data_IF_946691776772
#
_entry.id   IF_946691776772
#
_cell.length_a   1.000
_cell.length_b   1.000
_cell.length_c   1.000
_cell.angle_alpha   90.00
_cell.angle_beta   90.00
_cell.angle_gamma   90.00
#
_symmetry.space_group_name_H-M   'P 1'
#
loop_
_entity.id
_entity.type
_entity.pdbx_description
1 polymer ?
#
# COMPACT_ATOMS: atom_id res chain seq x y z
N UNK A 1 -25.25 23.84 -5.42
CA UNK A 1 -25.41 23.34 -6.42
C UNK A 1 -24.41 23.47 -7.38
N UNK A 2 -24.57 24.41 -8.69
CA UNK A 2 -24.02 23.97 -9.94
C UNK A 2 -22.26 24.47 -9.67
N UNK A 3 -21.66 24.80 -8.52
CA UNK A 3 -19.86 25.11 -8.85
C UNK A 3 -19.21 23.54 -8.92
N UNK A 4 -20.13 22.72 -8.75
CA UNK A 4 -19.10 22.00 -8.66
C UNK A 4 -19.12 20.79 -10.29
N UNK A 5 -19.98 20.88 -11.04
CA UNK A 5 -20.37 20.22 -12.30
C UNK A 5 -19.62 20.24 -13.33
N UNK A 6 -18.26 21.07 -12.66
CA UNK A 6 -17.36 21.50 -14.04
C UNK A 6 -15.78 21.44 -13.67
N UNK A 7 -15.77 20.90 -12.38
CA UNK A 7 -14.30 20.83 -12.01
C UNK A 7 -13.82 19.88 -12.31
N UNK A 8 -12.28 19.86 -12.85
CA UNK A 8 -11.70 18.78 -12.95
C UNK A 8 -11.39 18.21 -11.66
N UNK A 9 -10.76 17.03 -11.79
CA UNK A 9 -10.60 16.29 -10.18
C UNK A 9 -9.38 15.53 -10.97
N UNK A 10 -8.11 15.16 -9.86
CA UNK A 10 -6.84 14.52 -10.15
C UNK A 10 -6.98 13.44 -9.41
N UNK A 11 -6.82 12.30 -9.64
CA UNK A 11 -6.76 11.04 -8.88
C UNK A 11 -5.30 11.23 -8.46
N UNK A 12 -5.01 10.77 -7.48
CA UNK A 12 -3.43 11.14 -6.50
C UNK A 12 -2.55 9.91 -6.94
N UNK A 13 -1.19 10.08 -7.09
CA UNK A 13 -0.38 8.89 -7.19
C UNK A 13 -0.47 7.64 -6.14
N UNK A 14 -1.30 7.91 -5.21
CA UNK A 14 -1.76 7.07 -4.16
C UNK A 14 -2.87 5.71 -5.01
N UNK A 15 -3.13 6.22 -6.40
CA UNK A 15 -4.60 5.71 -6.42
C UNK A 15 -5.92 5.88 -5.69
N UNK A 16 -7.22 5.07 -5.97
CA UNK A 16 -8.39 5.51 -5.50
C UNK A 16 -9.01 4.00 -5.68
N UNK A 17 -10.38 3.76 -5.00
CA UNK A 17 -10.99 2.09 -5.20
C UNK A 17 -11.39 2.78 -6.32
N UNK A 18 -12.22 1.31 -6.57
CA UNK A 18 -13.09 1.58 -8.05
C UNK A 18 -14.63 2.40 -7.73
N UNK A 19 -14.78 2.08 -6.27
CA UNK A 19 -15.85 3.18 -5.61
C UNK A 19 -15.87 4.51 -6.17
N UNK A 20 -14.46 4.91 -6.08
CA UNK A 20 -14.09 6.87 -6.48
C UNK A 20 -14.57 6.69 -7.96
N UNK A 21 -14.09 5.86 -8.49
CA UNK A 21 -13.61 5.99 -10.25
C UNK A 21 -15.73 5.91 -10.42
N UNK A 22 -15.93 4.78 -9.88
CA UNK A 22 -17.62 5.22 -10.12
C UNK A 22 -18.48 6.19 -9.94
N UNK A 23 -18.02 6.75 -8.66
CA UNK A 23 -18.91 8.03 -8.09
C UNK A 23 -18.23 9.23 -8.92
N UNK A 24 -17.34 8.73 -9.78
CA UNK A 24 -16.82 10.08 -10.02
C UNK A 24 -17.75 10.43 -11.81
N UNK A 25 -17.60 8.82 -12.06
CA UNK A 25 -18.54 8.78 -13.71
C UNK A 25 -19.61 9.13 -13.43
N UNK A 26 -20.59 8.70 -12.58
CA UNK A 26 -21.77 8.84 -12.39
C UNK A 26 -22.06 10.23 -11.57
N UNK A 27 -21.31 10.84 -11.10
CA UNK A 27 -21.18 12.97 -11.20
C UNK A 27 -20.51 13.16 -12.46
N UNK A 28 -20.31 12.94 -13.43
CA UNK A 28 -19.91 13.13 -14.83
C UNK A 28 -18.89 14.12 -14.67
N UNK A 29 -17.77 13.84 -13.70
CA UNK A 29 -16.42 14.72 -13.28
C UNK A 29 -15.89 14.32 -15.05
N UNK A 30 -14.81 15.67 -14.87
CA UNK A 30 -13.54 15.62 -16.07
C UNK A 30 -12.45 15.17 -14.98
N UNK A 31 -11.83 14.03 -14.90
CA UNK A 31 -11.30 13.65 -14.25
C UNK A 31 -9.61 13.30 -15.02
N UNK A 32 -8.67 13.09 -14.27
CA UNK A 32 -7.47 12.98 -14.82
C UNK A 32 -7.02 11.76 -13.78
N UNK A 33 -6.24 11.00 -13.86
CA UNK A 33 -5.70 9.74 -13.30
C UNK A 33 -4.29 9.64 -13.51
N UNK A 34 -3.62 10.46 -11.80
CA UNK A 34 -2.20 10.25 -11.88
C UNK A 34 -1.87 9.03 -11.16
N UNK A 35 -2.61 8.04 -10.98
CA UNK A 35 -2.08 6.88 -10.28
C UNK A 35 -0.72 6.26 -10.93
N UNK A 36 0.07 6.22 -9.19
CA UNK A 36 1.40 5.92 -10.11
C UNK A 36 1.44 4.12 -10.85
N UNK A 37 2.12 4.16 -11.83
CA UNK A 37 2.16 2.95 -12.23
C UNK A 37 2.58 1.82 -11.35
N UNK A 38 3.33 1.93 -10.41
CA UNK A 38 3.40 0.76 -9.51
C UNK A 38 2.57 0.73 -7.99
N UNK A 39 1.82 1.66 -7.82
CA UNK A 39 0.20 1.61 -7.28
C UNK A 39 -0.70 0.67 -8.23
N UNK A 40 -0.54 1.06 -9.36
CA UNK A 40 -2.14 0.13 -10.18
C UNK A 40 -1.10 -1.20 -10.28
N UNK A 41 0.28 -1.91 -10.23
CA UNK A 41 0.63 -2.79 -10.49
C UNK A 41 -0.22 -3.67 -9.17
N UNK A 42 0.48 -2.74 -7.98
CA UNK A 42 -0.38 -3.95 -6.39
C UNK A 42 -1.98 -3.49 -6.74
N UNK A 43 -2.90 -2.72 -7.30
CA UNK A 43 -4.08 -2.56 -7.26
C UNK A 43 -4.29 -4.33 -8.44
N UNK A 44 -3.76 -4.31 -9.38
CA UNK A 44 -3.71 -5.70 -10.67
C UNK A 44 -3.54 -7.04 -9.73
N UNK A 45 -2.58 -6.96 -8.75
CA UNK A 45 -2.17 -7.97 -7.82
C UNK A 45 -3.07 -8.14 -7.13
N UNK A 46 -4.18 -7.35 -6.27
CA UNK A 46 -5.25 -7.68 -5.71
C UNK A 46 -6.14 -8.28 -6.32
N UNK A 47 -6.80 -7.59 -7.39
CA UNK A 47 -7.72 -8.67 -8.25
C UNK A 47 -7.28 -9.60 -8.37
N UNK A 48 -6.18 -9.87 -8.94
CA UNK A 48 -5.34 -10.88 -9.97
C UNK A 48 -5.37 -12.41 -8.75
N UNK A 49 -5.22 -11.95 -7.69
CA UNK A 49 -5.40 -13.22 -6.78
C UNK A 49 -6.47 -13.43 -5.63
N UNK A 50 -7.43 -12.24 -5.78
CA UNK A 50 -8.80 -12.29 -5.67
C UNK A 50 -9.57 -13.48 -6.40
N UNK A 51 -9.63 -13.30 -7.92
CA UNK A 51 -10.53 -13.87 -8.66
C UNK A 51 -9.52 -15.38 -8.27
N UNK A 52 -8.20 -15.71 -7.90
CA UNK A 52 -8.09 -17.17 -7.56
C UNK A 52 -8.82 -17.45 -6.55
N UNK A 53 -9.10 -16.78 -5.19
CA UNK A 53 -9.86 -17.12 -4.08
C UNK A 53 -8.18 -17.12 -3.22
N UNK A 54 -7.88 -16.46 -3.57
CA UNK A 54 -6.59 -15.92 -2.54
C UNK A 54 -7.04 -15.25 -1.20
N UNK A 55 -6.55 -15.27 0.11
CA UNK A 55 -6.81 -14.63 1.40
C UNK A 55 -5.64 -13.59 0.96
N UNK A 56 -5.78 -12.24 0.98
CA UNK A 56 -4.55 -11.12 0.52
C UNK A 56 -4.61 -10.69 2.10
N UNK A 57 -2.57 -10.68 2.54
CA UNK A 57 -2.48 -9.73 3.55
C UNK A 57 -2.17 -8.73 2.97
N UNK A 58 -2.96 -7.24 3.00
CA UNK A 58 -2.09 -5.89 2.86
C UNK A 58 -1.04 -5.80 3.98
N UNK A 59 0.44 -5.59 3.66
CA UNK A 59 0.79 -4.50 4.83
C UNK A 59 0.89 -3.37 4.35
N UNK A 60 0.26 -2.51 5.48
CA UNK A 60 -0.04 -1.06 5.05
C UNK A 60 -0.78 -0.28 5.87
N UNK A 61 -0.42 1.02 6.04
CA UNK A 61 -1.13 1.63 7.21
C UNK A 61 -2.57 1.96 7.17
N UNK A 62 -3.32 1.71 7.84
CA UNK A 62 -4.84 1.71 8.33
C UNK A 62 -5.18 3.27 8.11
N UNK A 63 -5.72 3.76 6.99
CA UNK A 63 -6.60 4.99 6.72
C UNK A 63 -5.93 5.78 5.61
N UNK A 64 -4.39 5.37 5.52
CA UNK A 64 -3.82 5.90 4.10
C UNK A 64 -4.38 5.56 2.65
N UNK A 65 -4.48 6.74 2.00
CA UNK A 65 -5.26 6.76 0.68
C UNK A 65 -4.60 5.60 -0.27
N UNK A 66 -3.35 5.23 -0.41
CA UNK A 66 -3.05 4.30 -0.84
C UNK A 66 -3.66 2.37 -0.17
N UNK A 67 -3.51 2.15 0.78
CA UNK A 67 -4.19 1.16 1.06
C UNK A 67 -5.58 0.70 1.35
N UNK A 68 -6.67 2.33 1.11
CA UNK A 68 -7.84 2.33 1.24
C UNK A 68 -8.44 2.12 -0.84
N UNK A 69 -7.20 2.51 -1.33
CA UNK A 69 -7.33 2.17 -2.68
C UNK A 69 -7.48 0.77 -2.96
N UNK A 70 -6.47 0.56 -2.76
CA UNK A 70 -5.86 -1.40 -2.94
C UNK A 70 -6.93 -1.77 -2.84
N UNK A 71 -7.58 -1.93 -0.75
CA UNK A 71 -8.39 -2.98 -0.29
C UNK A 71 -9.76 -2.60 -0.89
N UNK A 72 -10.27 -1.76 -1.95
CA UNK A 72 -11.30 -1.12 -2.70
C UNK A 72 -11.09 -1.91 -3.44
N UNK A 73 -9.86 -2.60 -3.95
CA UNK A 73 -10.11 -3.91 -5.04
C UNK A 73 -10.49 -5.12 -5.24
N UNK A 74 -10.59 -5.33 -3.86
CA UNK A 74 -11.24 -6.77 -3.34
C UNK A 74 -11.46 -6.97 -1.63
N UNK A 75 -12.53 -6.27 -1.49
CA UNK A 75 -12.59 -5.96 -0.29
C UNK A 75 -12.57 -7.05 1.06
N UNK A 76 -13.13 -8.36 0.11
CA UNK A 76 -14.34 -9.38 1.22
C UNK A 76 -12.27 -10.54 0.94
N UNK A 77 -11.61 -10.18 0.15
CA UNK A 77 -10.42 -10.64 0.66
C UNK A 77 -8.77 -10.01 0.97
N UNK A 78 -9.25 -9.08 1.06
CA UNK A 78 -8.27 -8.30 1.89
C UNK A 78 -7.97 -8.03 3.23
N UNK A 79 -7.65 -8.38 4.13
CA UNK A 79 -6.63 -8.10 5.15
C UNK A 79 -5.77 -6.86 5.34
N UNK A 80 -5.92 -5.62 6.03
CA UNK A 80 -4.66 -4.80 6.57
C UNK A 80 -4.13 -5.17 7.29
N UNK A 81 -2.72 -4.74 8.04
CA UNK A 81 -2.02 -5.32 8.31
C UNK A 81 -0.83 -4.40 8.69
N UNK A 82 -0.86 -3.35 9.97
CA UNK A 82 0.04 -2.43 10.07
C UNK A 82 1.63 -2.40 10.29
N UNK A 83 1.80 -3.85 10.68
CA UNK A 83 2.99 -4.00 11.02
C UNK A 83 3.03 -5.20 11.33
N UNK A 84 4.18 -6.15 12.70
CA UNK A 84 4.71 -7.14 13.05
C UNK A 84 3.60 -7.14 14.18
N UNK A 85 3.48 -6.47 14.80
CA UNK A 85 2.18 -6.64 16.23
C UNK A 85 1.04 -6.72 15.76
N UNK A 86 0.79 -6.83 14.97
CA UNK A 86 -0.50 -7.30 14.20
C UNK A 86 -0.57 -8.47 13.65
N UNK A 87 0.45 -9.43 13.32
CA UNK A 87 0.45 -10.24 12.24
C UNK A 87 -0.25 -11.79 13.19
N UNK A 88 -0.38 -11.64 14.50
CA UNK A 88 -0.93 -12.48 15.33
C UNK A 88 -2.81 -12.92 15.43
N UNK A 89 -3.30 -11.47 14.80
CA UNK A 89 -4.59 -10.85 14.23
C UNK A 89 -5.01 -11.54 13.14
N UNK A 90 -4.13 -11.46 12.50
CA UNK A 90 -4.98 -12.19 11.16
C UNK A 90 -5.04 -13.36 10.85
N UNK A 91 -6.42 -13.70 10.44
CA UNK A 91 -7.54 -14.43 10.51
C UNK A 91 -7.57 -15.03 8.58
N UNK A 92 -7.18 -15.96 8.49
CA UNK A 92 -7.81 -16.76 6.40
C UNK A 92 -8.71 -17.83 6.83
N UNK A 93 -9.23 -17.67 5.37
CA UNK A 93 -10.13 -18.72 5.34
C UNK A 93 -9.32 -19.98 4.84
N UNK A 94 -8.35 -20.15 4.41
CA UNK A 94 -7.45 -20.97 3.56
C UNK A 94 -5.69 -20.58 3.43
N UNK A 95 -5.30 -21.56 5.03
CA UNK A 95 -4.11 -21.24 5.04
C UNK A 95 -3.20 -21.80 3.73
N UNK A 96 -3.50 -22.56 3.03
CA UNK A 96 -2.66 -23.00 1.73
C UNK A 96 -2.86 -21.71 0.35
N UNK A 97 -3.59 -20.66 0.90
CA UNK A 97 -4.36 -19.75 -0.36
C UNK A 97 -3.86 -18.29 0.08
N UNK A 98 -2.97 -18.06 0.84
CA UNK A 98 -2.60 -16.84 1.19
C UNK A 98 -1.12 -16.22 0.75
N UNK A 99 -1.64 -14.61 0.54
CA UNK A 99 -0.58 -13.92 -0.21
C UNK A 99 -0.63 -12.91 0.41
N UNK A 100 0.62 -11.99 0.60
CA UNK A 100 0.78 -10.92 0.65
C UNK A 100 1.14 -9.96 -0.21
N UNK A 101 0.71 -8.29 -0.06
CA UNK A 101 0.99 -7.43 -1.11
C UNK A 101 1.42 -6.20 -0.12
N UNK A 102 2.13 -5.18 -0.42
CA UNK A 102 2.34 -3.81 0.40
C UNK A 102 2.10 -2.71 -0.29
N UNK A 103 1.98 -1.88 0.47
CA UNK A 103 1.87 -0.49 0.35
C UNK A 103 3.04 -0.16 0.06
N UNK A 104 3.52 0.97 -1.23
CA UNK A 104 4.51 1.53 -1.99
C UNK A 104 5.60 2.30 -1.09
N UNK A 105 5.19 2.62 -0.08
CA UNK A 105 6.02 3.85 0.84
C UNK A 105 6.00 3.69 2.06
N UNK A 106 6.35 2.28 2.74
CA UNK A 106 6.70 1.29 4.07
C UNK A 106 8.00 1.62 4.11
N UNK A 107 8.29 1.33 5.36
CA UNK A 107 9.91 0.78 5.62
C UNK A 107 9.90 -0.50 5.29
N UNK A 108 11.09 -0.39 4.87
CA UNK A 108 11.55 -1.91 4.35
C UNK A 108 11.80 -2.86 5.12
N UNK A 109 12.84 -2.21 6.32
CA UNK A 109 12.57 -3.18 8.01
C UNK A 109 11.53 -3.61 8.12
N UNK A 110 10.74 -2.77 8.29
CA UNK A 110 9.17 -3.01 9.29
C UNK A 110 8.88 -4.05 8.13
N UNK A 111 8.59 -3.67 6.92
CA UNK A 111 7.81 -4.96 5.92
C UNK A 111 8.45 -6.07 6.05
N UNK A 112 9.63 -6.35 5.69
CA UNK A 112 10.58 -7.75 6.22
C UNK A 112 10.16 -8.00 7.49
N UNK A 113 10.16 -7.70 8.77
CA UNK A 113 9.90 -7.84 9.48
C UNK A 113 8.24 -8.49 9.77
N UNK A 114 7.39 -7.81 9.15
CA UNK A 114 6.29 -8.16 9.09
C UNK A 114 5.89 -9.41 8.38
N UNK A 115 6.25 -9.59 7.07
CA UNK A 115 6.33 -10.79 5.90
C UNK A 115 7.36 -11.63 6.56
N UNK A 116 8.14 -11.48 7.22
CA UNK A 116 8.69 -12.96 8.24
C UNK A 116 7.99 -13.68 9.44
N UNK A 117 7.73 -12.73 10.14
CA UNK A 117 6.07 -13.35 10.84
C UNK A 117 5.36 -14.11 10.33
N UNK A 118 4.67 -13.74 9.37
CA UNK A 118 3.71 -13.98 8.35
C UNK A 118 4.18 -15.44 8.11
N UNK A 119 4.93 -15.57 7.39
CA UNK A 119 5.89 -16.86 7.06
C UNK A 119 5.90 -18.30 7.79
N UNK A 120 6.38 -17.41 9.57
CA UNK A 120 6.46 -18.26 10.52
C UNK A 120 4.86 -18.59 10.70
N UNK A 121 3.82 -17.83 10.29
CA UNK A 121 2.55 -18.39 10.72
C UNK A 121 1.76 -19.09 9.54
N UNK A 122 1.70 -18.48 8.08
CA UNK A 122 1.48 -19.11 7.00
C UNK A 122 2.30 -19.66 6.40
N UNK A 123 3.00 -20.64 6.56
CA UNK A 123 4.29 -21.20 6.13
C UNK A 123 3.92 -21.59 4.17
N UNK A 124 3.08 -21.75 4.00
CA UNK A 124 2.60 -22.01 2.38
C UNK A 124 2.29 -20.72 1.79
N UNK A 125 1.89 -19.32 2.45
CA UNK A 125 1.65 -17.81 1.58
C UNK A 125 2.89 -18.05 0.74
N UNK A 126 2.65 -16.94 -0.94
CA UNK A 126 3.62 -16.94 -1.69
C UNK A 126 3.61 -15.41 -1.65
N UNK A 127 4.80 -15.02 -2.33
CA UNK A 127 5.41 -13.87 -2.55
C UNK A 127 4.59 -13.00 -3.74
N UNK A 128 4.10 -11.67 -3.58
CA UNK A 128 4.01 -11.22 -4.78
C UNK A 128 5.09 -11.60 -6.08
N UNK A 129 4.71 -11.18 -7.12
CA UNK A 129 5.42 -10.95 -8.60
C UNK A 129 6.56 -10.09 -8.44
N UNK A 130 7.50 -9.83 -7.49
CA UNK A 130 8.44 -8.51 -7.68
C UNK A 130 8.34 -7.89 -6.08
N UNK A 131 9.09 -6.79 -6.43
CA UNK A 131 8.96 -5.66 -5.03
C UNK A 131 7.92 -4.74 -5.08
N UNK A 132 6.85 -4.78 -4.15
CA UNK A 132 5.72 -3.69 -4.46
C UNK A 132 6.20 -2.53 -3.48
N UNK A 133 7.20 -1.96 -2.85
CA UNK A 133 8.03 -1.25 -2.09
C UNK A 133 8.79 -0.18 -3.07
N UNK A 134 7.94 0.89 -3.27
CA UNK A 134 8.67 1.86 -4.40
C UNK A 134 10.22 1.92 -4.55
N UNK A 135 10.92 2.21 -5.51
CA UNK A 135 12.37 1.54 -5.50
C UNK A 135 12.72 3.28 -5.08
N UNK A 136 12.38 4.35 -5.06
CA UNK A 136 12.47 5.83 -5.38
C UNK A 136 12.51 5.77 -3.19
N UNK A 137 11.74 5.23 -2.80
CA UNK A 137 10.89 4.74 -1.32
C UNK A 137 12.15 4.22 -0.58
N UNK A 138 13.00 2.68 -1.59
CA UNK A 138 14.18 2.19 -0.85
C UNK A 138 15.06 2.67 -1.18
N UNK A 139 15.50 3.56 -1.77
CA UNK A 139 16.58 4.16 -2.21
C UNK A 139 17.08 5.57 -1.17
N UNK A 140 16.03 6.43 -1.47
CA UNK A 140 16.15 7.00 0.05
C UNK A 140 16.09 7.09 1.73
N UNK A 141 15.93 5.35 1.72
CA UNK A 141 16.35 5.18 2.82
C UNK A 141 17.30 4.29 2.85
N UNK A 142 17.80 3.61 1.95
CA UNK A 142 18.86 3.41 1.79
C UNK A 142 20.22 4.47 1.85
N UNK A 143 20.16 5.98 1.18
CA UNK A 143 20.40 7.05 1.41
C UNK A 143 20.89 7.40 2.90
N UNK A 144 19.93 7.53 3.70
CA UNK A 144 19.70 8.10 5.30
C UNK A 144 20.47 7.04 6.04
N UNK A 145 19.89 5.96 5.86
CA UNK A 145 20.91 4.32 6.42
C UNK A 145 22.69 4.52 6.40
N UNK A 146 23.35 5.10 5.04
CA UNK A 146 24.46 5.11 4.90
C UNK A 146 24.93 6.98 5.49
N UNK A 147 24.14 7.89 5.41
CA UNK A 147 24.18 8.87 5.96
C UNK A 147 24.70 8.99 7.34
N UNK A 148 23.49 8.54 7.79
CA UNK A 148 22.87 8.74 9.49
C UNK A 148 24.07 8.26 10.49
N UNK A 149 25.21 7.66 10.15
CA UNK A 149 26.33 7.39 11.04
C UNK A 149 27.37 8.30 11.01
N UNK A 150 27.25 9.05 10.13
CA UNK A 150 28.75 9.92 9.99
C UNK A 150 27.93 11.55 9.83
N UNK A 151 26.84 11.83 10.56
CA UNK A 151 26.29 12.89 11.09
C UNK A 151 26.01 12.94 12.31
N UNK A 152 26.14 14.53 13.19
CA UNK A 152 25.73 14.44 14.57
C UNK A 152 24.22 14.95 14.43
N UNK A 153 23.31 15.10 13.45
CA UNK A 153 22.45 15.81 13.45
C UNK A 153 21.97 15.47 11.95
N UNK A 154 21.01 14.81 11.40
CA UNK A 154 20.05 14.92 10.71
C UNK A 154 18.55 15.28 10.45
N UNK A 155 18.37 16.30 9.97
CA UNK A 155 16.91 17.13 9.80
C UNK A 155 15.97 16.27 8.58
N UNK A 156 15.01 15.68 9.18
CA UNK A 156 13.84 15.46 7.71
C UNK A 156 12.60 16.06 7.67
N UNK A 157 12.74 16.93 6.78
CA UNK A 157 11.53 17.87 5.87
C UNK A 157 10.87 17.20 5.68
N UNK A 158 9.23 17.03 6.33
CA UNK A 158 8.22 16.39 5.43
C UNK A 158 7.08 17.09 6.34
N UNK A 159 5.76 16.32 5.76
CA UNK A 159 4.13 16.19 6.71
C UNK A 159 4.06 15.00 7.77
N UNK A 160 3.60 15.46 8.67
CA UNK A 160 3.36 13.80 9.44
C UNK A 160 2.69 12.89 8.76
N UNK A 161 1.98 12.90 8.36
CA UNK A 161 0.95 12.55 7.34
C UNK A 161 1.56 11.94 5.70
N UNK A 162 2.67 12.63 5.94
CA UNK A 162 3.37 11.72 4.38
C UNK A 162 4.36 10.30 4.88
N UNK A 163 4.19 9.27 4.58
CA UNK A 163 4.59 7.63 4.57
C UNK A 163 6.14 7.82 4.53
N UNK A 164 6.22 8.38 3.40
CA UNK A 164 7.81 8.39 2.88
C UNK A 164 8.38 9.12 3.91
N UNK A 165 8.48 10.70 4.68
CA UNK A 165 8.53 11.50 5.41
C UNK A 165 8.79 10.95 6.73
N UNK A 166 7.64 10.40 7.11
CA UNK A 166 7.47 9.21 8.74
C UNK A 166 8.38 8.21 8.75
N UNK A 167 8.93 7.81 7.73
CA UNK A 167 9.72 6.39 7.41
C UNK A 167 10.98 6.59 7.23
N UNK A 168 11.74 7.98 7.14
CA UNK A 168 13.09 8.24 6.95
C UNK A 168 13.72 8.56 8.67
N UNK A 169 12.94 8.62 9.81
CA UNK A 169 13.34 8.99 11.12
C UNK A 169 14.04 7.99 12.20
#
# INVERSE_FOLDING_TARGET
>A
GDVYKRQRVVFSAHGVSPAVHAEAAERRLDTIDATCPLVTKVHKQAVRFADKDYDIILVGHTGHEEVEGTQGEAPDHIQVVNGPHEVDQVEVRDPSKVVWISQTTLSVDETLETVRLLRERFPEMIDPPGEDICYATQNRQAAVKKIAPRVDLMIVVGSGNSSNSVRLK
#
